data_IF_879428232770
#
_entry.id   IF_879428232770
#
_cell.length_a   1.000
_cell.length_b   1.000
_cell.length_c   1.000
_cell.angle_alpha   90.00
_cell.angle_beta   90.00
_cell.angle_gamma   90.00
#
_symmetry.space_group_name_H-M   'P 1'
#
loop_
_entity.id
_entity.type
_entity.pdbx_description
1 polymer ?
#
# COMPACT_ATOMS: atom_id res chain seq x y z
N UNK A 1 -5.06 12.88 -51.99
CA UNK A 1 -6.26 12.77 -50.46
C UNK A 1 -6.54 11.55 -50.74
N UNK A 2 -6.61 10.58 -49.21
CA UNK A 2 -6.12 9.79 -49.22
C UNK A 2 -6.44 8.56 -49.60
N UNK A 3 -5.22 7.72 -48.76
CA UNK A 3 -5.16 6.27 -49.49
C UNK A 3 -5.88 4.96 -48.20
N UNK A 4 -6.25 3.72 -48.70
CA UNK A 4 -5.81 3.03 -47.34
C UNK A 4 -5.07 1.30 -47.89
N UNK A 5 -4.30 1.11 -47.05
CA UNK A 5 -3.63 -0.18 -47.12
C UNK A 5 -5.14 -1.82 -47.22
N UNK A 6 -5.08 -2.85 -47.88
CA UNK A 6 -4.78 -4.07 -46.60
C UNK A 6 -3.70 -5.26 -46.74
N UNK A 7 -2.89 -5.47 -46.01
CA UNK A 7 -3.11 -7.17 -45.66
C UNK A 7 -1.89 -8.19 -46.82
N UNK A 8 -0.49 -8.43 -45.71
CA UNK A 8 -0.06 -10.03 -45.83
C UNK A 8 -0.08 -10.78 -47.28
N UNK A 9 0.99 -11.76 -47.63
CA UNK A 9 1.12 -12.53 -46.39
C UNK A 9 2.79 -12.92 -46.13
N UNK A 10 3.48 -13.56 -46.02
CA UNK A 10 5.41 -13.90 -45.84
C UNK A 10 4.86 -15.16 -46.63
N UNK A 11 6.10 -16.00 -46.64
CA UNK A 11 7.40 -16.00 -46.22
C UNK A 11 8.54 -17.04 -47.85
N UNK A 12 9.73 -16.43 -47.93
CA UNK A 12 10.60 -17.95 -48.19
C UNK A 12 11.93 -17.96 -47.67
N UNK A 13 12.36 -18.86 -46.61
CA UNK A 13 13.61 -19.28 -46.43
C UNK A 13 14.92 -18.65 -46.64
N UNK A 14 15.72 -18.46 -45.85
CA UNK A 14 16.95 -18.84 -45.34
C UNK A 14 16.88 -19.48 -43.84
N UNK A 15 17.21 -20.46 -44.00
CA UNK A 15 17.54 -21.69 -42.92
C UNK A 15 19.08 -21.82 -43.33
N UNK A 16 20.08 -21.38 -42.89
CA UNK A 16 21.11 -21.79 -42.37
C UNK A 16 21.50 -22.57 -41.24
N UNK A 17 20.70 -23.80 -40.67
CA UNK A 17 21.46 -24.43 -39.79
C UNK A 17 22.55 -23.65 -38.98
N UNK A 18 22.27 -23.40 -37.61
CA UNK A 18 23.00 -23.26 -36.62
C UNK A 18 22.22 -23.68 -35.62
N UNK A 19 22.72 -25.19 -35.29
CA UNK A 19 22.35 -26.28 -34.37
C UNK A 19 23.43 -26.26 -32.94
N UNK A 20 22.57 -24.99 -31.80
CA UNK A 20 22.83 -25.17 -30.40
C UNK A 20 22.33 -26.70 -30.09
N UNK A 21 23.36 -27.38 -29.46
CA UNK A 21 23.21 -29.02 -29.22
C UNK A 21 21.87 -28.39 -27.89
N UNK A 22 20.71 -28.96 -27.95
CA UNK A 22 19.45 -29.08 -26.67
C UNK A 22 20.43 -29.71 -26.08
N UNK A 23 20.22 -29.13 -24.73
CA UNK A 23 20.49 -29.74 -23.40
C UNK A 23 19.29 -30.51 -22.73
N UNK A 24 19.79 -31.65 -23.06
CA UNK A 24 18.34 -32.57 -22.94
C UNK A 24 17.69 -32.29 -21.28
N UNK A 25 16.38 -32.11 -21.54
CA UNK A 25 15.94 -31.75 -20.20
C UNK A 25 15.54 -32.98 -19.44
N UNK A 26 16.38 -32.90 -18.63
CA UNK A 26 16.30 -33.74 -17.42
C UNK A 26 15.73 -32.84 -16.41
N UNK A 27 13.82 -33.19 -16.75
CA UNK A 27 13.08 -32.84 -15.56
C UNK A 27 12.99 -33.01 -14.26
N UNK A 28 14.14 -31.95 -13.71
CA UNK A 28 13.81 -31.30 -12.21
C UNK A 28 12.40 -30.98 -12.03
N UNK A 29 11.45 -32.18 -11.27
CA UNK A 29 10.56 -31.65 -10.58
C UNK A 29 11.10 -30.73 -9.40
N UNK A 30 11.69 -29.62 -9.93
CA UNK A 30 11.99 -28.50 -8.61
C UNK A 30 10.61 -27.87 -8.12
N UNK A 31 10.14 -28.14 -6.92
CA UNK A 31 9.36 -27.29 -5.99
C UNK A 31 9.29 -25.99 -6.21
N UNK A 32 8.10 -25.58 -6.43
CA UNK A 32 7.71 -23.98 -6.40
C UNK A 32 8.79 -23.30 -5.64
N UNK A 33 9.60 -22.51 -5.89
CA UNK A 33 10.66 -22.06 -5.77
C UNK A 33 9.82 -21.31 -4.61
N UNK A 34 9.77 -21.30 -3.30
CA UNK A 34 9.13 -20.77 -1.70
C UNK A 34 9.92 -19.48 -1.81
N UNK A 35 9.15 -18.23 -2.23
CA UNK A 35 10.30 -17.18 -1.76
C UNK A 35 10.78 -17.12 -0.70
N UNK A 36 11.81 -16.59 -0.83
CA UNK A 36 12.60 -16.86 -0.01
C UNK A 36 11.88 -16.87 1.45
N UNK A 37 11.86 -17.23 2.49
CA UNK A 37 11.55 -16.61 3.80
C UNK A 37 11.97 -15.31 3.83
N UNK A 38 10.57 -13.95 3.84
CA UNK A 38 11.05 -12.94 4.27
C UNK A 38 11.61 -12.78 5.66
N UNK A 39 12.99 -12.86 5.64
CA UNK A 39 13.90 -12.51 7.24
C UNK A 39 13.14 -11.44 7.41
N UNK A 40 12.50 -11.09 7.61
CA UNK A 40 11.52 -9.95 8.73
C UNK A 40 12.76 -9.88 9.40
N UNK A 41 13.98 -9.70 9.69
CA UNK A 41 14.73 -8.75 10.83
C UNK A 41 13.93 -7.70 10.29
N UNK A 42 12.89 -7.31 10.91
CA UNK A 42 12.00 -5.80 10.87
C UNK A 42 13.10 -5.01 11.46
N UNK A 43 13.33 -4.23 10.19
CA UNK A 43 14.65 -3.23 10.47
C UNK A 43 14.09 -2.39 12.22
N UNK A 44 14.85 -1.66 12.56
CA UNK A 44 14.45 -1.18 13.96
C UNK A 44 13.76 -0.16 13.89
N UNK A 45 13.61 0.28 12.23
CA UNK A 45 12.83 1.40 11.91
C UNK A 45 11.64 0.86 11.73
N UNK A 46 10.69 -0.40 11.23
CA UNK A 46 9.46 -1.51 11.32
C UNK A 46 9.30 -1.56 12.82
N UNK A 47 10.23 -1.87 13.89
CA UNK A 47 9.83 -1.75 14.90
C UNK A 47 9.30 -0.30 15.96
N UNK A 48 10.20 0.28 15.79
CA UNK A 48 9.82 1.86 15.88
C UNK A 48 8.37 2.37 15.37
N UNK A 49 7.85 2.13 14.04
CA UNK A 49 6.63 2.61 13.58
C UNK A 49 5.66 1.57 14.08
N UNK A 50 5.69 0.51 14.28
CA UNK A 50 4.71 -0.55 14.97
C UNK A 50 4.44 0.03 16.80
N UNK A 51 5.35 0.23 17.68
CA UNK A 51 5.25 1.02 18.65
C UNK A 51 4.72 2.07 18.90
N UNK A 52 5.08 2.63 17.56
CA UNK A 52 4.19 4.60 17.86
C UNK A 52 2.97 4.36 17.17
N UNK A 53 2.40 3.41 16.33
CA UNK A 53 1.10 2.79 15.91
C UNK A 53 0.36 2.45 17.18
N UNK A 54 1.13 1.59 18.03
CA UNK A 54 0.35 1.25 19.13
C UNK A 54 -0.27 2.18 20.37
N UNK A 55 0.90 3.29 20.09
CA UNK A 55 0.42 4.01 21.25
C UNK A 55 -0.35 5.06 20.32
N UNK A 56 -0.36 5.54 19.71
CA UNK A 56 -1.36 6.51 18.79
C UNK A 56 -2.57 5.66 18.95
N UNK A 57 -2.97 4.24 18.52
CA UNK A 57 -4.15 3.76 18.41
C UNK A 57 -4.34 3.62 19.99
N UNK A 58 -3.97 3.19 20.96
CA UNK A 58 -4.35 3.75 22.25
C UNK A 58 -4.95 4.90 23.03
N UNK A 59 -3.97 5.70 22.65
CA UNK A 59 -4.45 7.15 23.38
C UNK A 59 -6.29 7.99 22.18
N UNK A 60 -6.42 7.17 20.79
CA UNK A 60 -6.95 7.32 19.84
C UNK A 60 -8.12 6.69 19.45
N UNK A 61 -8.95 5.82 20.36
CA UNK A 61 -9.65 4.71 20.18
C UNK A 61 -10.73 5.45 19.17
N UNK A 62 -10.82 6.29 18.81
CA UNK A 62 -12.06 6.75 17.69
C UNK A 62 -12.00 6.33 16.43
N UNK A 63 -10.46 6.41 16.17
CA UNK A 63 -9.19 6.72 15.17
C UNK A 63 -9.13 5.17 14.71
N UNK A 64 -8.85 5.03 13.42
CA UNK A 64 -8.16 4.12 12.97
C UNK A 64 -6.58 4.42 12.30
N UNK A 65 -5.59 4.01 12.52
CA UNK A 65 -4.74 4.54 12.35
C UNK A 65 -3.22 3.60 11.28
N UNK A 66 -3.22 3.87 10.61
CA UNK A 66 -1.87 2.81 9.96
C UNK A 66 -0.88 3.82 9.62
N UNK A 67 0.74 2.96 8.83
CA UNK A 67 1.45 3.46 8.50
C UNK A 67 1.59 2.82 6.67
N UNK A 68 1.74 3.62 6.03
CA UNK A 68 2.11 3.65 4.68
C UNK A 68 3.82 3.37 4.03
N UNK A 69 4.06 2.24 4.07
CA UNK A 69 5.76 2.23 4.06
C UNK A 69 6.25 2.87 2.84
N UNK A 70 4.94 2.28 1.46
CA UNK A 70 5.32 3.23 0.35
C UNK A 70 5.65 4.75 0.43
N UNK A 71 4.80 5.15 1.15
CA UNK A 71 4.53 6.75 1.41
C UNK A 71 4.96 7.52 2.52
N UNK A 72 6.07 6.66 3.35
CA UNK A 72 6.67 7.09 4.66
C UNK A 72 5.41 7.83 5.10
N UNK A 73 4.76 7.61 5.36
CA UNK A 73 3.62 8.22 6.20
C UNK A 73 2.18 7.95 6.56
N UNK A 74 2.07 8.25 8.49
CA UNK A 74 1.15 7.74 8.75
C UNK A 74 -0.22 8.36 8.47
N UNK A 75 -1.35 7.65 8.01
CA UNK A 75 -2.31 7.95 7.89
C UNK A 75 -3.57 7.39 9.12
N UNK A 76 -4.28 8.66 9.03
CA UNK A 76 -5.21 8.47 10.46
C UNK A 76 -6.72 8.60 9.48
N UNK A 77 -8.07 8.07 10.31
CA UNK A 77 -8.96 7.84 9.64
C UNK A 77 -10.25 6.90 10.84
N UNK A 78 -11.27 8.45 10.62
CA UNK A 78 -12.52 8.48 11.34
C UNK A 78 -13.74 8.57 10.90
N UNK A 79 -14.84 7.92 11.30
CA UNK A 79 -15.92 7.66 10.47
C UNK A 79 -16.84 7.72 11.14
N UNK A 80 -17.43 9.03 11.99
CA UNK A 80 -18.23 9.34 12.67
C UNK A 80 -19.64 9.41 12.36
N UNK A 81 -20.11 9.74 10.77
CA UNK A 81 -20.72 9.86 9.52
C UNK A 81 -20.50 8.90 8.39
N UNK A 82 -21.56 7.60 7.94
CA UNK A 82 -21.18 6.91 7.29
C UNK A 82 -21.23 7.38 5.64
N UNK A 83 -21.39 9.15 5.47
CA UNK A 83 -21.42 9.83 4.78
C UNK A 83 -20.19 10.46 4.23
N UNK A 84 -19.16 10.52 4.89
CA UNK A 84 -18.37 11.65 5.57
C UNK A 84 -17.24 10.86 6.62
N UNK A 85 -16.35 10.54 6.31
CA UNK A 85 -14.81 10.27 6.58
C UNK A 85 -13.96 10.74 6.93
N UNK A 86 -13.57 11.89 7.43
CA UNK A 86 -11.94 12.08 8.01
C UNK A 86 -10.42 10.84 7.37
N UNK A 87 -10.00 11.41 6.71
CA UNK A 87 -8.92 11.25 6.53
C UNK A 87 -7.33 12.15 6.58
N UNK A 88 -6.62 11.80 7.70
CA UNK A 88 -5.64 12.62 7.77
C UNK A 88 -4.17 12.14 7.31
N UNK A 89 -2.84 12.58 6.59
CA UNK A 89 -1.75 12.39 6.36
C UNK A 89 -0.84 12.79 7.36
N UNK A 90 0.20 12.21 7.84
CA UNK A 90 1.22 12.88 8.31
C UNK A 90 2.24 12.42 8.31
N UNK A 91 3.73 12.66 7.99
CA UNK A 91 5.15 11.95 8.30
C UNK A 91 5.80 11.57 9.33
N UNK A 92 5.07 12.02 10.52
CA UNK A 92 5.24 11.59 11.67
C UNK A 92 4.30 11.87 12.98
N UNK A 93 4.75 10.74 13.93
CA UNK A 93 3.50 10.29 14.95
C UNK A 93 3.22 11.81 15.72
N UNK A 94 3.74 12.76 15.66
CA UNK A 94 3.60 14.40 16.71
C UNK A 94 2.57 14.88 15.48
N UNK A 95 3.02 14.80 14.49
CA UNK A 95 2.01 15.74 13.29
C UNK A 95 0.72 15.63 13.29
N UNK A 96 0.70 13.88 13.43
CA UNK A 96 -0.47 13.11 13.06
C UNK A 96 -1.25 13.42 14.49
N UNK A 97 -1.05 13.49 15.82
CA UNK A 97 -1.34 13.55 17.23
C UNK A 97 -2.00 14.86 16.67
N UNK A 98 -1.10 16.10 16.51
CA UNK A 98 -1.82 17.45 16.09
C UNK A 98 -3.10 17.73 15.45
N UNK A 99 -2.85 16.74 14.35
CA UNK A 99 -3.91 16.64 13.23
C UNK A 99 -4.98 16.00 13.49
N UNK A 100 -4.98 15.06 14.19
CA UNK A 100 -6.02 14.67 14.54
C UNK A 100 -6.83 15.43 15.74
N UNK A 101 -6.03 15.90 17.00
CA UNK A 101 -6.34 16.65 18.14
C UNK A 101 -7.66 18.05 17.56
N UNK A 102 -7.10 19.01 16.19
CA UNK A 102 -7.44 19.55 15.57
C UNK A 102 -8.93 19.28 14.98
N UNK A 103 -8.86 17.55 14.47
CA UNK A 103 -9.95 17.68 14.08
C UNK A 103 -10.48 16.78 14.49
N UNK A 104 -10.39 17.02 16.13
CA UNK A 104 -11.78 16.25 16.77
C UNK A 104 -12.50 17.28 17.72
N UNK A 105 -11.62 18.28 17.61
CA UNK A 105 -12.13 19.75 17.97
C UNK A 105 -13.30 20.03 17.07
N UNK A 106 -12.83 20.26 16.05
CA UNK A 106 -14.23 20.78 15.01
C UNK A 106 -14.91 19.30 14.37
N UNK A 107 -14.55 18.10 14.71
CA UNK A 107 -15.74 17.02 14.91
C UNK A 107 -16.65 17.82 15.68
N UNK A 108 -15.80 17.48 17.16
CA UNK A 108 -17.04 18.19 18.41
C UNK A 108 -17.58 19.19 18.41
N UNK A 109 -17.70 20.17 17.83
CA UNK A 109 -18.01 21.60 17.31
C UNK A 109 -18.98 21.53 16.28
N UNK A 110 -18.95 20.14 15.11
CA UNK A 110 -19.90 20.51 14.88
C UNK A 110 -21.31 19.44 14.76
N UNK A 111 -20.74 18.02 16.15
CA UNK A 111 -21.23 17.12 16.80
C UNK A 111 -21.37 17.45 17.54
N UNK A 112 -21.89 17.83 18.63
CA UNK A 112 -21.82 17.53 20.26
C UNK A 112 -21.90 16.41 20.84
N UNK A 113 -21.15 15.49 21.39
CA UNK A 113 -21.61 14.74 21.68
C UNK A 113 -22.90 14.51 22.80
N UNK A 114 -24.16 13.46 22.49
CA UNK A 114 -25.60 13.33 23.28
C UNK A 114 -25.21 13.61 24.72
N UNK A 115 -25.54 14.63 25.03
CA UNK A 115 -25.13 15.22 26.71
C UNK A 115 -24.31 15.73 26.99
N UNK A 116 -23.62 16.59 26.08
CA UNK A 116 -22.73 18.11 26.08
C UNK A 116 -23.99 19.10 25.04
N UNK A 117 -24.90 19.41 26.27
CA UNK A 117 -25.10 20.89 25.81
C UNK A 117 -24.57 21.94 26.37
N UNK A 118 -23.97 22.67 25.73
CA UNK A 118 -23.51 24.31 25.96
C UNK A 118 -23.93 24.86 27.42
#
# INVERSE_FOLDING_TARGET
MPAPMPSEPPPDREEPTDRPQRPRHRRSRGRPAQPPPRQDAGTPESAAVDRDLDALQARWPGWVITWGAWRQAYTAFECRDPLRCTVLEAGSPDQLQAAMAKAELELQARWPRPGERP
#
